data_IF_338929731993
#
_entry.id   IF_338929731993
#
_cell.length_a   1.000
_cell.length_b   1.000
_cell.length_c   1.000
_cell.angle_alpha   90.00
_cell.angle_beta   90.00
_cell.angle_gamma   90.00
#
_symmetry.space_group_name_H-M   'P 1'
#
loop_
_entity.id
_entity.type
_entity.pdbx_description
1 polymer ?
#
# COMPACT_ATOMS: atom_id res chain seq x y z
N UNK A 1 19.87 5.53 -10.20
CA UNK A 1 18.23 5.76 -11.26
C UNK A 1 17.55 6.24 -9.93
N UNK A 2 17.23 7.36 -9.01
CA UNK A 2 16.09 7.38 -8.00
C UNK A 2 14.86 7.23 -8.11
N UNK A 3 13.95 6.85 -7.49
CA UNK A 3 12.74 5.98 -8.13
C UNK A 3 11.36 7.98 -7.84
N UNK A 4 10.73 7.96 -8.54
CA UNK A 4 10.31 9.17 -8.66
C UNK A 4 8.87 8.76 -8.15
N UNK A 5 8.00 9.92 -7.29
CA UNK A 5 6.55 9.22 -7.06
C UNK A 5 5.25 10.46 -7.78
N UNK A 6 4.58 10.04 -8.36
CA UNK A 6 3.83 10.60 -9.33
C UNK A 6 2.02 10.57 -8.42
N UNK A 7 2.18 11.72 -8.62
CA UNK A 7 0.34 10.91 -7.45
C UNK A 7 -0.47 10.84 -8.46
N UNK A 8 -1.13 9.81 -7.75
CA UNK A 8 -2.17 9.23 -8.65
C UNK A 8 -3.41 10.09 -9.09
N UNK A 9 -3.85 10.67 -7.97
CA UNK A 9 -4.82 12.18 -8.10
C UNK A 9 -4.47 12.67 -9.19
N UNK A 10 -3.21 13.01 -9.57
CA UNK A 10 -2.74 14.27 -10.51
C UNK A 10 -2.93 13.53 -12.08
N UNK A 11 -2.75 11.94 -11.98
CA UNK A 11 -2.71 11.29 -13.07
C UNK A 11 -4.04 11.16 -13.79
N UNK A 12 -5.32 10.50 -12.55
CA UNK A 12 -6.54 10.93 -12.77
C UNK A 12 -6.93 11.91 -13.48
N UNK A 13 -6.77 12.78 -12.63
CA UNK A 13 -7.01 14.32 -13.65
C UNK A 13 -6.31 14.71 -14.76
N UNK A 14 -5.19 14.81 -15.06
CA UNK A 14 -4.99 15.14 -16.08
C UNK A 14 -5.30 14.33 -17.23
N UNK A 15 -5.28 12.82 -16.89
CA UNK A 15 -6.07 11.90 -17.99
C UNK A 15 -7.66 12.12 -18.52
N UNK A 16 -8.33 12.72 -17.65
CA UNK A 16 -10.07 12.82 -17.77
C UNK A 16 -9.70 14.25 -18.45
N UNK A 17 -9.18 15.21 -18.58
CA UNK A 17 -8.41 16.37 -19.28
C UNK A 17 -8.42 16.50 -20.28
N UNK A 18 -7.13 15.53 -20.62
CA UNK A 18 -6.51 15.32 -21.96
C UNK A 18 -7.90 14.00 -22.81
N UNK A 19 -8.64 13.21 -22.42
CA UNK A 19 -9.46 12.32 -23.26
C UNK A 19 -10.26 12.47 -22.70
N UNK A 20 -11.05 13.37 -22.16
CA UNK A 20 -12.24 14.23 -21.92
C UNK A 20 -13.41 13.46 -21.88
N UNK A 21 -13.20 11.94 -20.75
CA UNK A 21 -13.59 10.81 -20.76
C UNK A 21 -13.42 11.03 -18.73
N UNK A 22 -14.13 10.14 -17.93
CA UNK A 22 -14.10 9.89 -16.80
C UNK A 22 -13.76 8.10 -16.85
N UNK A 23 -13.75 7.71 -17.55
CA UNK A 23 -13.06 6.01 -17.80
C UNK A 23 -11.93 6.03 -17.57
N UNK A 24 -11.79 5.35 -16.63
CA UNK A 24 -10.31 4.53 -15.52
C UNK A 24 -10.46 3.64 -16.66
N UNK A 25 -8.99 3.91 -17.90
CA UNK A 25 -8.61 2.72 -18.26
C UNK A 25 -6.80 2.14 -18.14
N UNK A 26 -6.57 1.56 -17.42
CA UNK A 26 -4.99 1.34 -17.06
C UNK A 26 -4.19 1.28 -18.18
N UNK A 27 -4.47 1.13 -19.74
CA UNK A 27 -3.73 1.22 -20.50
C UNK A 27 -3.04 2.65 -21.22
N UNK A 28 -4.21 3.36 -20.46
CA UNK A 28 -3.46 4.85 -20.57
C UNK A 28 -2.56 5.96 -19.58
N UNK A 29 -2.52 5.01 -18.65
CA UNK A 29 -1.40 5.45 -17.36
C UNK A 29 -0.54 5.72 -17.45
N UNK A 30 0.62 4.55 -18.13
CA UNK A 30 1.99 4.77 -18.56
C UNK A 30 1.91 6.12 -19.41
N UNK A 31 0.99 6.68 -20.51
CA UNK A 31 1.69 8.00 -21.00
C UNK A 31 1.11 8.78 -20.05
N UNK A 32 0.06 8.78 -19.56
CA UNK A 32 0.05 10.07 -18.67
C UNK A 32 0.69 10.72 -17.54
N UNK A 33 1.34 9.61 -16.86
CA UNK A 33 1.92 9.24 -15.48
C UNK A 33 4.00 9.96 -15.78
N UNK A 34 4.27 9.38 -17.34
CA UNK A 34 5.41 9.56 -18.09
C UNK A 34 5.49 11.34 -18.64
N UNK A 35 4.35 11.83 -19.17
CA UNK A 35 4.14 13.02 -18.77
C UNK A 35 4.28 13.74 -18.16
N UNK A 36 3.27 13.55 -16.75
CA UNK A 36 3.66 13.98 -16.09
C UNK A 36 5.26 13.64 -15.40
N UNK A 37 6.34 13.09 -14.95
CA UNK A 37 7.43 13.21 -15.25
C UNK A 37 8.24 14.18 -15.91
N UNK A 38 7.93 14.19 -16.88
CA UNK A 38 8.74 15.27 -18.07
C UNK A 38 8.32 16.17 -17.71
N UNK A 39 7.20 16.73 -16.96
CA UNK A 39 7.02 18.06 -16.94
C UNK A 39 7.25 18.39 -15.64
N UNK A 40 8.11 17.62 -14.64
CA UNK A 40 8.56 17.88 -13.32
C UNK A 40 7.38 17.94 -12.29
N UNK A 41 6.15 17.02 -12.64
CA UNK A 41 5.04 17.05 -11.65
C UNK A 41 5.18 15.55 -10.55
N UNK A 42 6.25 15.60 -10.24
CA UNK A 42 6.70 14.28 -9.36
C UNK A 42 7.54 14.99 -7.94
N UNK A 43 6.73 13.89 -7.03
CA UNK A 43 7.98 14.04 -5.80
C UNK A 43 8.80 13.38 -5.84
N UNK A 44 10.18 13.33 -4.88
CA UNK A 44 10.82 12.14 -4.39
C UNK A 44 10.58 11.82 -2.98
N UNK A 45 10.15 10.37 -2.94
CA UNK A 45 9.77 9.40 -2.24
C UNK A 45 10.69 9.96 -1.22
N UNK A 46 10.85 10.18 0.27
CA UNK A 46 11.59 9.62 1.29
C UNK A 46 11.97 8.15 1.59
N UNK A 47 13.57 8.03 0.89
CA UNK A 47 13.87 6.56 1.47
C UNK A 47 14.54 6.55 2.91
N UNK A 48 14.19 6.40 3.91
CA UNK A 48 14.50 6.46 5.00
C UNK A 48 15.94 5.44 5.07
N UNK A 49 17.56 5.99 5.30
CA UNK A 49 19.16 5.38 5.08
C UNK A 49 19.19 5.50 6.59
N UNK A 50 20.23 4.03 6.92
CA UNK A 50 20.77 3.77 8.56
C UNK A 50 19.60 4.37 9.19
N UNK A 51 19.71 4.62 10.38
CA UNK A 51 18.95 4.44 11.63
C UNK A 51 17.48 4.34 11.48
N UNK A 52 16.94 5.59 10.54
CA UNK A 52 15.02 5.58 10.12
C UNK A 52 15.54 4.53 9.39
N UNK A 53 16.03 3.78 8.73
CA UNK A 53 15.69 2.20 8.08
C UNK A 53 15.34 1.39 8.75
N UNK A 54 16.07 0.92 9.64
CA UNK A 54 15.98 0.29 11.20
C UNK A 54 14.72 0.43 11.80
N UNK A 55 14.59 1.19 12.22
CA UNK A 55 13.17 1.45 12.60
C UNK A 55 11.69 0.97 12.01
N UNK A 56 12.22 1.39 10.52
CA UNK A 56 10.81 1.05 9.89
C UNK A 56 10.74 -0.19 9.59
N UNK A 57 12.05 -1.45 9.26
CA UNK A 57 12.29 -2.68 9.70
C UNK A 57 11.45 -3.15 10.75
N UNK A 58 11.93 -2.32 11.94
CA UNK A 58 11.51 -2.76 13.17
C UNK A 58 9.88 -2.64 13.33
N UNK A 59 9.57 -2.06 12.72
CA UNK A 59 8.17 -1.01 13.06
C UNK A 59 7.22 -2.34 11.78
N UNK A 60 7.84 -2.64 10.88
CA UNK A 60 7.08 -3.81 9.58
C UNK A 60 7.05 -4.86 10.36
N UNK A 61 8.13 -5.63 10.74
CA UNK A 61 8.38 -6.82 11.81
C UNK A 61 7.05 -7.21 13.19
N UNK A 62 7.21 -5.87 13.80
CA UNK A 62 6.27 -5.46 14.96
C UNK A 62 5.30 -5.74 14.24
N UNK A 63 4.45 -5.29 13.20
CA UNK A 63 3.48 -5.12 12.52
C UNK A 63 2.35 -6.83 12.41
N UNK A 64 4.09 -7.29 11.56
CA UNK A 64 3.61 -8.67 10.83
C UNK A 64 3.50 -9.72 12.16
N UNK A 65 4.15 -9.53 13.36
CA UNK A 65 4.10 -10.71 14.18
C UNK A 65 2.66 -10.32 15.30
N UNK A 66 2.61 -8.71 14.83
CA UNK A 66 0.90 -8.70 15.62
C UNK A 66 -0.04 -9.66 14.76
N UNK A 67 0.03 -9.34 13.66
CA UNK A 67 -1.04 -9.86 12.97
C UNK A 67 -0.71 -11.66 12.73
N UNK A 68 0.18 -12.03 13.03
CA UNK A 68 0.43 -13.22 13.24
C UNK A 68 -0.20 -13.87 14.80
N UNK A 69 0.40 -13.23 16.00
CA UNK A 69 -0.17 -13.39 17.25
C UNK A 69 -1.79 -13.25 17.36
N UNK A 70 -2.71 -12.31 16.65
CA UNK A 70 -3.91 -12.55 16.44
C UNK A 70 -4.84 -13.54 15.02
N UNK A 71 -3.88 -13.85 14.43
CA UNK A 71 -4.18 -15.57 13.41
C UNK A 71 -4.23 -16.41 14.58
N UNK A 72 -3.06 -17.02 15.02
CA UNK A 72 -2.91 -17.82 15.72
C UNK A 72 -3.96 -17.97 17.41
N UNK A 73 -3.92 -16.77 17.65
CA UNK A 73 -5.29 -16.84 19.09
C UNK A 73 -6.51 -16.83 18.44
N UNK A 74 -6.77 -16.45 17.07
CA UNK A 74 -8.10 -16.90 16.38
C UNK A 74 -8.19 -17.97 15.87
N UNK A 75 -7.33 -18.68 15.25
CA UNK A 75 -6.75 -20.43 15.43
C UNK A 75 -7.48 -21.19 16.52
N UNK A 76 -6.53 -20.64 17.60
CA UNK A 76 -7.09 -21.48 18.87
C UNK A 76 -8.38 -21.55 19.53
N UNK A 77 -9.34 -19.95 19.35
CA UNK A 77 -10.43 -20.25 19.42
C UNK A 77 -11.37 -20.64 18.74
N UNK A 78 -10.75 -20.75 17.63
CA UNK A 78 -11.80 -22.03 16.42
C UNK A 78 -11.86 -23.05 16.67
N UNK A 79 -10.14 -23.36 17.41
CA UNK A 79 -10.42 -25.41 17.83
C UNK A 79 -11.23 -25.38 18.99
N UNK A 80 -11.08 -24.35 20.01
CA UNK A 80 -12.00 -24.28 21.47
C UNK A 80 -13.59 -24.43 20.95
N UNK A 81 -14.32 -23.65 19.89
CA UNK A 81 -15.32 -23.53 19.64
C UNK A 81 -15.69 -24.94 18.89
N UNK A 82 -14.74 -25.74 17.97
CA UNK A 82 -15.07 -26.78 17.36
C UNK A 82 -15.09 -27.82 18.73
N UNK A 83 -14.00 -28.17 18.93
CA UNK A 83 -13.81 -29.55 19.79
C UNK A 83 -14.52 -29.29 21.52
N UNK A 84 -14.74 -27.88 22.01
CA UNK A 84 -15.11 -27.61 23.35
C UNK A 84 -16.54 -26.70 23.21
N UNK A 85 -17.26 -26.97 22.62
CA UNK A 85 -18.47 -25.78 22.01
C UNK A 85 -19.55 -25.59 23.20
N UNK A 86 -19.25 -26.13 24.26
CA UNK A 86 -20.03 -25.65 25.57
C UNK A 86 -19.05 -24.92 26.40
N UNK A 87 -17.91 -24.89 25.95
CA UNK A 87 -17.12 -24.22 26.70
C UNK A 87 -17.18 -22.33 26.08
N UNK A 88 -18.07 -21.88 26.48
CA UNK A 88 -18.67 -20.54 25.68
C UNK A 88 -18.04 -19.00 26.65
N UNK A 89 -17.67 -19.43 27.95
CA UNK A 89 -16.97 -18.72 28.89
C UNK A 89 -15.94 -18.14 28.70
#
# INVERSE_FOLDING_TARGET
MKPVHVNPHHVKKSKELDDNNPNKNDRKDPKTTAALVNEGRFSYPYIPTGIYAEIRSLSNLRFQTQEELTRIKNRIARWFSIYFPEYKE
#
